data_IF_243959391775
#
_entry.id   IF_243959391775
#
_cell.length_a   1.000
_cell.length_b   1.000
_cell.length_c   1.000
_cell.angle_alpha   90.00
_cell.angle_beta   90.00
_cell.angle_gamma   90.00
#
_symmetry.space_group_name_H-M   'P 1'
#
loop_
_entity.id
_entity.type
_entity.pdbx_description
1 polymer ?
#
# COMPACT_ATOMS: atom_id res chain seq x y z
N UNK A 1 3.52 -22.79 11.12
CA UNK A 1 3.11 -21.43 11.11
C UNK A 1 4.22 -20.36 11.29
N UNK A 2 3.67 -18.83 10.73
CA UNK A 2 4.53 -17.84 10.47
C UNK A 2 3.32 -16.72 11.04
N UNK A 3 4.18 -16.58 12.01
CA UNK A 3 3.18 -15.05 12.33
C UNK A 3 4.40 -14.17 12.29
N UNK A 4 3.16 -12.85 12.42
CA UNK A 4 3.61 -11.21 12.12
C UNK A 4 3.69 -10.54 13.37
N UNK A 5 3.76 -9.47 13.62
CA UNK A 5 3.86 -8.84 14.38
C UNK A 5 2.40 -8.07 13.58
N UNK A 6 1.46 -7.26 14.60
CA UNK A 6 0.14 -6.52 13.89
C UNK A 6 0.81 -5.41 13.66
N UNK A 7 1.10 -4.92 12.47
CA UNK A 7 1.47 -3.46 11.73
C UNK A 7 0.18 -2.65 10.91
N UNK A 8 -0.27 -1.51 11.36
CA UNK A 8 -1.32 -0.91 11.23
C UNK A 8 -0.93 -0.41 9.40
N UNK A 9 -1.54 -0.47 9.03
CA UNK A 9 -1.61 0.73 7.58
C UNK A 9 -1.70 1.51 7.99
N UNK A 10 -1.42 2.68 7.24
CA UNK A 10 -1.59 4.49 7.01
C UNK A 10 -3.48 4.49 6.95
N UNK A 11 -4.08 5.38 7.41
CA UNK A 11 -5.47 5.66 6.83
C UNK A 11 -5.66 6.81 6.94
N UNK A 12 -6.52 7.41 6.01
CA UNK A 12 -6.86 9.08 5.80
C UNK A 12 -8.24 9.21 6.27
N UNK A 13 -8.87 10.21 6.43
CA UNK A 13 -9.66 11.14 6.62
C UNK A 13 -11.06 10.11 6.34
N UNK A 14 -11.08 9.82 5.30
CA UNK A 14 -12.18 9.26 4.96
C UNK A 14 -12.37 7.96 5.34
N UNK A 15 -11.18 7.21 5.66
CA UNK A 15 -10.71 5.91 6.12
C UNK A 15 -10.30 4.69 5.47
N UNK A 16 -10.10 5.06 4.29
CA UNK A 16 -9.32 4.76 3.29
C UNK A 16 -7.99 3.89 3.88
N UNK A 17 -7.37 2.93 4.01
CA UNK A 17 -6.53 2.08 4.05
C UNK A 17 -5.28 2.23 2.85
N UNK A 18 -4.12 2.90 2.83
CA UNK A 18 -3.03 2.59 1.85
C UNK A 18 -1.86 1.27 2.68
N UNK A 19 -1.25 0.85 1.36
CA UNK A 19 -0.09 0.13 1.45
C UNK A 19 0.55 0.64 0.25
N UNK A 20 2.05 1.05 0.85
CA UNK A 20 2.96 1.08 -0.30
C UNK A 20 3.60 -0.27 -0.37
N UNK A 21 4.36 0.07 -1.90
CA UNK A 21 5.14 -1.00 -2.78
C UNK A 21 5.95 -0.67 -3.34
N UNK A 22 7.41 -1.05 -3.38
CA UNK A 22 8.25 -0.78 -4.44
C UNK A 22 8.42 -2.06 -5.34
N UNK A 23 8.21 -2.02 -6.69
CA UNK A 23 8.73 -2.98 -7.82
C UNK A 23 10.38 -2.85 -8.07
N UNK A 24 10.78 -4.48 -8.37
CA UNK A 24 12.25 -4.63 -8.28
C UNK A 24 12.53 -5.09 -9.68
N UNK A 25 13.20 -4.55 -10.18
CA UNK A 25 14.19 -5.08 -11.63
C UNK A 25 15.22 -4.56 -11.60
N UNK A 26 15.82 -5.46 -11.09
CA UNK A 26 17.84 -5.47 -10.44
C UNK A 26 17.82 -4.54 -9.40
N UNK A 27 17.16 -3.11 -9.24
CA UNK A 27 16.93 -2.38 -8.25
C UNK A 27 15.33 -1.89 -8.34
N UNK A 28 15.62 -1.02 -7.29
CA UNK A 28 14.15 -0.63 -6.96
C UNK A 28 13.68 0.18 -8.05
N UNK A 29 12.93 0.03 -8.43
CA UNK A 29 12.96 0.71 -10.29
C UNK A 29 11.13 1.63 -9.73
N UNK A 30 10.21 1.17 -9.10
CA UNK A 30 9.04 2.12 -9.13
C UNK A 30 8.74 1.90 -7.43
N UNK A 31 7.92 2.99 -7.59
CA UNK A 31 6.52 2.96 -6.86
C UNK A 31 5.30 2.61 -6.75
N UNK A 32 4.27 1.93 -6.22
CA UNK A 32 2.86 1.84 -6.52
C UNK A 32 2.10 1.81 -4.92
N UNK A 33 1.22 2.47 -4.87
CA UNK A 33 -0.22 2.64 -3.88
C UNK A 33 -1.15 1.50 -3.97
N UNK A 34 -1.89 0.46 -3.28
CA UNK A 34 -2.40 0.16 -2.92
C UNK A 34 -3.69 1.20 -2.09
N UNK A 35 -5.16 0.86 -2.35
CA UNK A 35 -5.98 1.43 -1.23
C UNK A 35 -7.39 0.95 -1.31
N UNK A 36 -7.76 0.67 -0.35
CA UNK A 36 -9.42 0.48 0.05
C UNK A 36 -9.74 0.47 1.37
N UNK A 37 -11.33 -0.01 1.93
CA UNK A 37 -12.14 0.40 2.69
C UNK A 37 -11.61 -0.67 4.03
N UNK A 38 -10.98 -1.71 3.67
CA UNK A 38 -10.54 -2.59 4.61
C UNK A 38 -8.90 -2.46 5.69
N UNK A 39 -8.75 -3.24 6.01
CA UNK A 39 -7.53 -3.43 6.48
C UNK A 39 -6.61 -4.49 5.87
N UNK A 40 -6.97 -5.03 5.38
CA UNK A 40 -6.52 -5.84 4.68
C UNK A 40 -6.96 -5.49 3.30
N UNK A 41 -5.79 -5.17 2.38
CA UNK A 41 -5.94 -5.20 0.74
C UNK A 41 -5.31 -6.30 0.19
N UNK A 42 -6.70 -7.09 -0.54
CA UNK A 42 -6.82 -7.91 -1.52
C UNK A 42 -6.66 -7.08 -2.62
N UNK A 43 -7.42 -8.43 -3.62
CA UNK A 43 -7.37 -8.27 -4.58
C UNK A 43 -8.90 -6.93 -5.18
N UNK A 44 -9.39 -6.91 -4.62
CA UNK A 44 -10.47 -5.70 -4.84
C UNK A 44 -9.85 -4.47 -4.68
N UNK A 45 -8.97 -4.36 -3.94
CA UNK A 45 -8.09 -2.89 -3.41
C UNK A 45 -7.75 -2.45 -4.95
N UNK A 46 -7.70 -1.16 -5.30
CA UNK A 46 -7.72 0.01 -5.88
C UNK A 46 -6.34 0.38 -6.09
N UNK A 47 -5.53 1.04 -7.13
CA UNK A 47 -4.41 1.34 -7.25
C UNK A 47 -4.61 3.02 -6.96
N UNK A 48 -3.94 3.71 -6.44
CA UNK A 48 -3.97 5.09 -5.74
C UNK A 48 -2.85 5.68 -6.71
N UNK A 49 -3.13 6.71 -7.52
CA UNK A 49 -2.35 7.63 -8.00
C UNK A 49 -1.32 8.74 -7.22
N UNK A 50 -0.52 8.61 -8.00
CA UNK A 50 0.54 9.47 -6.57
C UNK A 50 1.76 10.39 -7.25
N UNK A 51 2.44 11.22 -6.97
CA UNK A 51 3.27 11.90 -7.67
C UNK A 51 4.14 12.73 -6.38
N UNK A 52 5.48 12.25 -7.25
CA UNK A 52 6.59 12.63 -6.48
C UNK A 52 6.96 14.37 -6.68
N UNK A 53 7.09 14.76 -5.11
CA UNK A 53 7.18 16.27 -5.10
C UNK A 53 8.98 16.34 -4.72
N UNK A 54 9.53 17.39 -5.09
CA UNK A 54 11.23 17.84 -4.55
C UNK A 54 10.97 19.10 -3.68
#
# INVERSE_FOLDING_TARGET
KVYQEKATLNRDDEGNYYQAGVFFAYEGCALGYRTGVRPILDDDAKFAGHIIEG
#
